data_IF_041383070300
#
_entry.id   IF_041383070300
#
_cell.length_a   1.000
_cell.length_b   1.000
_cell.length_c   1.000
_cell.angle_alpha   90.00
_cell.angle_beta   90.00
_cell.angle_gamma   90.00
#
_symmetry.space_group_name_H-M   'P 1'
#
loop_
_entity.id
_entity.type
_entity.pdbx_description
1 polymer ?
#
# COMPACT_ATOMS: atom_id res chain seq x y z
N UNK A 1 -7.95 17.11 37.82
CA UNK A 1 -9.12 17.77 38.45
C UNK A 1 -7.49 18.82 39.45
N UNK A 2 -8.49 19.99 39.82
CA UNK A 2 -9.19 20.93 39.63
C UNK A 2 -9.06 21.86 38.67
N UNK A 3 -9.84 21.98 37.54
CA UNK A 3 -9.34 23.26 36.72
C UNK A 3 -9.81 24.42 37.08
N UNK A 4 -10.39 24.90 37.93
CA UNK A 4 -11.13 26.01 38.21
C UNK A 4 -11.29 26.12 39.67
N UNK A 5 -10.95 26.86 40.32
CA UNK A 5 -11.47 27.22 41.91
C UNK A 5 -12.34 28.49 41.87
N UNK A 6 -13.17 28.39 43.11
CA UNK A 6 -13.39 29.67 43.17
C UNK A 6 -12.65 31.13 44.57
N UNK A 7 -12.44 32.07 43.69
CA UNK A 7 -12.10 33.21 44.09
C UNK A 7 -12.24 33.63 45.48
N UNK A 8 -14.24 33.84 45.14
CA UNK A 8 -14.77 34.72 46.32
C UNK A 8 -15.73 33.95 46.54
N UNK A 9 -16.07 33.72 48.02
CA UNK A 9 -17.62 33.00 48.16
C UNK A 9 -18.71 33.56 48.55
N UNK A 10 -18.40 34.96 48.10
CA UNK A 10 -19.94 35.53 48.27
C UNK A 10 -20.22 36.12 46.69
N UNK A 11 -19.23 36.31 45.77
CA UNK A 11 -19.51 36.97 44.81
C UNK A 11 -19.77 35.37 43.64
N UNK A 12 -19.22 34.20 43.98
CA UNK A 12 -18.74 32.82 43.38
C UNK A 12 -18.38 33.28 41.72
N UNK A 13 -17.07 33.63 41.96
CA UNK A 13 -16.57 34.28 41.38
C UNK A 13 -15.38 32.99 40.69
N UNK A 14 -15.39 32.33 39.08
CA UNK A 14 -14.39 31.28 39.49
C UNK A 14 -12.86 31.29 38.62
N UNK A 15 -12.16 31.31 39.02
CA UNK A 15 -10.90 31.71 37.98
C UNK A 15 -10.40 29.90 37.82
N UNK A 16 -9.46 29.49 36.70
CA UNK A 16 -8.54 28.89 36.23
C UNK A 16 -7.82 29.01 36.87
N UNK A 17 -7.22 27.36 37.72
CA UNK A 17 -6.22 27.33 38.49
C UNK A 17 -5.12 27.05 37.38
N UNK A 18 -4.05 27.83 37.67
CA UNK A 18 -2.72 28.31 36.90
C UNK A 18 -1.78 27.99 38.15
N UNK A 19 -1.98 27.24 39.04
CA UNK A 19 -1.13 26.61 40.02
C UNK A 19 -1.47 27.34 41.53
N UNK A 20 -2.27 27.71 42.15
CA UNK A 20 -2.68 28.94 43.52
C UNK A 20 -3.32 27.77 44.45
N UNK A 21 -4.03 26.44 44.14
CA UNK A 21 -4.39 25.51 44.54
C UNK A 21 -3.23 24.15 43.86
N UNK A 22 -3.01 23.04 45.00
CA UNK A 22 -2.54 21.65 44.34
C UNK A 22 -3.13 20.74 43.34
N UNK A 23 -2.75 20.72 42.07
CA UNK A 23 -3.21 19.88 40.83
C UNK A 23 -2.58 18.53 41.16
N UNK A 24 -3.72 17.02 41.19
CA UNK A 24 -2.90 16.22 41.10
C UNK A 24 -3.19 15.58 40.29
N UNK A 25 -2.36 15.11 39.12
CA UNK A 25 -2.44 13.95 38.07
C UNK A 25 -3.10 12.73 38.77
N UNK A 26 -4.24 12.07 38.49
CA UNK A 26 -4.78 10.80 38.54
C UNK A 26 -4.69 9.92 37.42
N UNK A 27 -4.12 8.60 37.77
CA UNK A 27 -3.81 7.47 37.19
C UNK A 27 -5.33 6.90 36.82
N UNK A 28 -6.17 6.07 35.84
CA UNK A 28 -6.76 4.90 36.10
C UNK A 28 -8.06 5.44 36.62
N UNK A 29 -8.67 6.40 37.07
CA UNK A 29 -10.17 7.00 36.94
C UNK A 29 -11.32 6.02 36.18
N UNK A 30 -11.22 6.19 34.78
CA UNK A 30 -12.12 5.64 33.91
C UNK A 30 -11.49 4.59 32.99
N UNK A 31 -11.45 3.83 32.61
CA UNK A 31 -11.27 2.98 31.39
C UNK A 31 -10.78 4.16 30.37
N UNK A 32 -9.79 3.48 29.83
CA UNK A 32 -8.75 4.47 29.21
C UNK A 32 -9.83 4.40 27.80
N UNK A 33 -9.68 4.99 26.98
CA UNK A 33 -10.73 5.51 25.46
C UNK A 33 -9.13 4.75 24.16
N UNK A 34 -8.41 5.28 24.80
CA UNK A 34 -7.35 4.79 23.68
C UNK A 34 -6.14 4.16 24.97
N UNK A 35 -5.65 2.83 24.85
CA UNK A 35 -3.93 2.18 25.43
C UNK A 35 -3.27 3.45 25.50
N UNK A 36 -2.57 3.26 26.96
CA UNK A 36 -1.78 4.58 27.16
C UNK A 36 -0.79 4.47 26.01
N UNK A 37 0.25 3.22 25.62
CA UNK A 37 0.85 3.45 24.99
C UNK A 37 0.69 3.69 23.56
N UNK A 38 -0.21 3.56 22.99
CA UNK A 38 -0.84 4.41 21.86
C UNK A 38 -0.70 5.96 21.60
N UNK A 39 -1.53 6.51 23.26
CA UNK A 39 -1.38 7.48 23.48
C UNK A 39 0.42 8.28 23.15
N UNK A 40 1.02 7.55 24.36
CA UNK A 40 2.65 8.35 24.05
C UNK A 40 2.91 8.19 22.67
N UNK A 41 3.11 6.95 22.05
CA UNK A 41 3.46 7.07 20.47
C UNK A 41 3.06 8.46 19.98
N UNK A 42 1.65 8.56 20.23
CA UNK A 42 1.22 9.60 18.95
C UNK A 42 1.46 11.10 20.16
N UNK A 43 1.85 11.10 20.94
CA UNK A 43 2.22 12.15 21.71
C UNK A 43 3.94 12.66 21.44
N UNK A 44 4.75 11.71 21.23
CA UNK A 44 6.02 11.32 20.74
C UNK A 44 6.03 11.65 19.17
N UNK A 45 5.04 11.34 17.91
CA UNK A 45 4.67 11.32 16.80
C UNK A 45 4.80 12.96 16.66
N UNK A 46 3.79 13.55 18.00
CA UNK A 46 3.65 15.02 17.85
C UNK A 46 4.38 16.24 17.97
N UNK A 47 5.31 15.88 19.01
CA UNK A 47 6.59 16.35 19.20
C UNK A 47 7.87 16.15 17.94
N UNK A 48 7.89 14.92 17.46
CA UNK A 48 8.59 14.89 16.31
C UNK A 48 8.72 15.83 15.32
N UNK A 49 6.87 15.81 14.73
CA UNK A 49 6.74 16.78 14.10
C UNK A 49 6.32 18.36 14.43
N UNK A 50 6.64 18.82 15.37
CA UNK A 50 6.75 20.04 15.94
C UNK A 50 8.22 20.29 16.20
N UNK A 51 9.06 19.20 16.36
CA UNK A 51 10.58 19.85 16.17
C UNK A 51 11.11 19.90 14.93
N UNK A 52 10.41 18.84 13.89
CA UNK A 52 10.47 19.67 12.43
C UNK A 52 9.94 20.36 12.17
N UNK A 53 11.25 21.85 11.32
CA UNK A 53 10.51 23.14 10.82
C UNK A 53 9.98 23.01 10.11
N UNK A 54 8.56 22.84 9.25
CA UNK A 54 8.24 23.57 8.27
C UNK A 54 7.06 22.43 8.09
N UNK A 55 6.00 22.52 7.09
CA UNK A 55 5.16 21.51 6.16
C UNK A 55 5.36 20.28 6.35
N UNK A 56 5.41 19.03 6.86
CA UNK A 56 5.21 17.72 6.32
C UNK A 56 4.08 17.09 5.47
N UNK A 57 4.95 16.61 4.14
CA UNK A 57 4.01 16.37 3.03
C UNK A 57 4.59 14.91 2.60
N UNK A 58 3.60 14.11 2.10
CA UNK A 58 3.85 12.95 1.59
C UNK A 58 3.30 12.77 0.39
N UNK A 59 3.26 13.29 -0.28
CA UNK A 59 2.83 14.10 -1.30
C UNK A 59 3.49 13.00 -2.74
N UNK A 60 4.72 12.67 -2.18
CA UNK A 60 6.16 12.33 -3.30
C UNK A 60 6.94 11.73 -2.06
N UNK A 61 7.97 10.56 -2.23
CA UNK A 61 8.39 9.62 -1.84
C UNK A 61 9.64 10.50 -0.92
N UNK A 62 10.16 11.63 -1.35
CA UNK A 62 11.20 11.73 -0.70
C UNK A 62 10.79 13.43 0.25
N UNK A 63 10.14 13.22 0.02
CA UNK A 63 9.08 15.16 0.27
C UNK A 63 9.34 14.42 2.47
N UNK A 64 10.05 16.07 2.40
CA UNK A 64 10.20 16.37 3.82
C UNK A 64 11.94 15.36 4.63
N UNK A 65 12.29 14.00 3.17
CA UNK A 65 13.05 13.18 3.68
C UNK A 65 14.45 13.85 3.31
N UNK A 66 14.71 15.00 2.12
CA UNK A 66 16.14 15.24 1.47
C UNK A 66 16.66 16.88 1.93
N UNK A 67 17.82 16.78 2.39
CA UNK A 67 18.16 18.01 2.61
C UNK A 67 19.09 18.75 2.13
N UNK A 68 19.50 19.93 1.83
CA UNK A 68 20.51 20.38 0.97
C UNK A 68 21.64 20.78 2.04
N UNK A 69 22.64 20.27 1.58
CA UNK A 69 24.18 20.31 2.33
C UNK A 69 24.69 21.53 2.69
N UNK A 70 24.84 22.43 2.02
CA UNK A 70 24.89 23.74 1.82
C UNK A 70 24.25 24.90 2.66
N UNK A 71 22.87 24.58 3.11
CA UNK A 71 21.81 25.17 3.62
C UNK A 71 20.90 24.72 4.25
N UNK A 72 21.58 23.23 4.92
CA UNK A 72 20.51 22.37 5.76
C UNK A 72 18.77 22.58 5.22
N UNK A 73 18.37 23.31 4.37
CA UNK A 73 17.03 23.34 4.15
C UNK A 73 16.41 21.88 3.34
N UNK A 74 15.10 21.39 3.38
CA UNK A 74 14.63 20.69 2.85
C UNK A 74 14.70 21.09 1.22
N UNK A 75 14.86 20.07 0.77
CA UNK A 75 14.71 19.65 -0.88
C UNK A 75 13.03 20.34 -0.99
N UNK A 76 12.96 20.78 -1.94
CA UNK A 76 11.31 20.73 -2.66
C UNK A 76 11.44 19.96 -3.83
N UNK A 77 10.26 19.07 -4.40
CA UNK A 77 9.71 19.01 -5.23
C UNK A 77 9.04 19.88 -6.46
N UNK A 78 9.08 20.28 -7.47
CA UNK A 78 9.43 20.65 -8.74
C UNK A 78 9.16 19.96 -9.74
N UNK A 79 7.69 20.57 -10.65
CA UNK A 79 7.28 20.00 -12.00
C UNK A 79 8.21 20.46 -12.98
N UNK A 80 9.15 20.23 -14.26
CA UNK A 80 9.25 20.75 -14.96
C UNK A 80 8.85 20.10 -15.92
N UNK A 81 8.61 21.06 -17.35
CA UNK A 81 7.71 20.98 -18.36
C UNK A 81 6.21 20.55 -18.12
N UNK A 82 6.07 20.91 -17.49
CA UNK A 82 4.23 20.29 -16.60
C UNK A 82 3.70 19.89 -17.99
N UNK A 83 3.34 20.44 -19.07
CA UNK A 83 2.41 20.79 -19.95
C UNK A 83 3.12 19.90 -21.20
N UNK A 84 4.27 19.57 -21.51
CA UNK A 84 4.77 18.75 -22.57
C UNK A 84 5.27 17.56 -21.90
N UNK A 85 5.40 16.87 -23.22
CA UNK A 85 5.65 15.17 -22.93
C UNK A 85 7.26 14.97 -22.23
N UNK A 86 8.07 16.30 -22.16
CA UNK A 86 8.96 15.52 -21.48
C UNK A 86 8.68 16.38 -19.79
N UNK A 87 7.58 16.29 -19.68
CA UNK A 87 7.42 16.36 -17.77
C UNK A 87 8.08 15.73 -17.11
N UNK A 88 8.47 16.31 -16.33
CA UNK A 88 9.67 15.90 -15.52
C UNK A 88 9.99 16.24 -14.06
N UNK A 89 9.66 15.28 -12.86
CA UNK A 89 10.07 16.02 -11.25
C UNK A 89 11.34 16.01 -11.13
N UNK A 90 11.87 17.10 -10.66
CA UNK A 90 13.29 17.49 -9.92
C UNK A 90 13.03 17.80 -8.82
N UNK A 91 13.88 17.54 -7.90
CA UNK A 91 14.05 17.90 -6.26
C UNK A 91 15.48 19.28 -6.54
N UNK A 92 14.93 20.36 -5.95
CA UNK A 92 15.54 21.76 -5.74
C UNK A 92 15.47 22.47 -4.45
N UNK A 93 16.69 22.51 -3.94
CA UNK A 93 16.83 23.57 -2.44
C UNK A 93 15.28 24.27 -2.44
N UNK A 94 14.42 24.46 -1.71
CA UNK A 94 13.62 25.12 -1.12
C UNK A 94 14.14 26.77 -1.12
N UNK A 95 15.03 26.94 -0.25
CA UNK A 95 15.84 28.54 -0.15
C UNK A 95 16.24 28.89 -1.35
N UNK A 96 17.27 28.22 -2.09
CA UNK A 96 17.34 28.73 -3.45
C UNK A 96 16.57 29.32 -4.36
N UNK A 97 15.26 28.50 -4.38
CA UNK A 97 14.15 29.41 -5.13
C UNK A 97 13.25 30.32 -4.26
N UNK A 98 13.93 30.62 -3.51
CA UNK A 98 12.90 32.08 -2.83
C UNK A 98 14.03 33.33 -2.86
N UNK A 99 13.25 34.44 -3.24
CA UNK A 99 13.60 35.41 -3.63
C UNK A 99 14.44 36.08 -2.28
N UNK A 100 14.48 35.89 -0.98
CA UNK A 100 15.43 36.31 0.12
C UNK A 100 16.22 35.51 0.21
N UNK A 101 17.45 35.69 0.30
CA UNK A 101 19.04 34.81 0.19
C UNK A 101 18.84 33.25 0.00
N UNK A 102 18.66 33.51 -1.23
CA UNK A 102 19.34 31.93 -2.16
C UNK A 102 20.23 31.38 -1.79
N UNK A 103 20.03 29.71 -1.28
CA UNK A 103 21.20 29.50 -1.14
C UNK A 103 22.11 29.42 -2.58
N UNK A 104 22.93 29.33 -2.42
CA UNK A 104 24.44 29.19 -4.00
C UNK A 104 23.74 28.03 -4.28
N UNK A 105 23.75 26.73 -3.67
CA UNK A 105 23.65 25.63 -4.45
C UNK A 105 22.41 25.80 -4.99
N UNK A 106 22.75 25.80 -6.70
CA UNK A 106 21.50 25.36 -7.66
C UNK A 106 21.30 24.29 -8.04
N UNK A 107 22.05 23.78 -7.81
CA UNK A 107 22.66 21.95 -8.06
C UNK A 107 20.51 21.47 -7.96
N UNK A 108 19.95 20.71 -8.98
CA UNK A 108 18.91 19.83 -8.96
C UNK A 108 19.43 18.12 -9.36
N UNK A 109 18.18 17.79 -8.72
CA UNK A 109 18.30 15.90 -8.74
C UNK A 109 17.03 15.75 -9.53
N UNK A 110 17.22 14.90 -10.42
CA UNK A 110 15.68 14.09 -10.58
C UNK A 110 15.63 13.16 -10.18
N UNK A 111 13.60 13.00 -10.17
CA UNK A 111 13.56 11.66 -9.24
C UNK A 111 13.96 10.11 -9.79
N UNK A 112 14.84 10.20 -10.33
CA UNK A 112 15.30 8.72 -10.88
C UNK A 112 16.77 8.86 -10.47
N UNK A 113 17.38 9.66 -10.59
CA UNK A 113 18.75 9.62 -9.82
C UNK A 113 19.01 9.38 -8.61
N UNK A 114 17.61 10.49 -8.03
CA UNK A 114 17.67 10.37 -6.43
C UNK A 114 17.18 8.59 -5.73
N UNK A 115 16.01 8.05 -6.68
CA UNK A 115 15.81 6.40 -6.42
C UNK A 115 16.62 6.16 -6.54
N UNK A 116 17.65 5.71 -7.45
CA UNK A 116 18.99 5.59 -8.41
C UNK A 116 20.10 5.33 -7.11
N UNK A 117 19.95 6.20 -6.27
CA UNK A 117 21.09 6.68 -5.49
C UNK A 117 20.79 6.34 -3.78
N UNK A 118 19.25 6.36 -3.85
CA UNK A 118 18.74 5.34 -2.52
C UNK A 118 18.62 3.87 -2.60
N UNK A 119 18.46 3.84 -3.81
CA UNK A 119 18.62 2.20 -3.84
C UNK A 119 19.39 1.57 -3.59
N UNK A 120 21.11 2.75 -4.70
CA UNK A 120 22.78 1.49 -4.24
C UNK A 120 23.16 2.08 -2.64
N UNK A 121 23.06 3.12 -1.73
CA UNK A 121 22.56 2.84 -0.30
C UNK A 121 22.00 1.47 0.29
N UNK A 122 20.73 1.60 -0.17
CA UNK A 122 20.03 0.65 1.25
C UNK A 122 20.79 -0.83 0.46
N UNK A 123 20.83 -1.07 -0.82
CA UNK A 123 21.31 -1.95 -1.31
C UNK A 123 22.81 -2.48 -0.79
N UNK A 124 23.53 -1.27 -0.14
CA UNK A 124 24.93 -1.58 0.18
C UNK A 124 24.56 -1.91 2.02
N UNK A 125 23.91 -1.54 2.46
CA UNK A 125 23.89 -1.96 4.20
C UNK A 125 22.84 -2.63 4.26
N UNK A 126 22.11 -3.76 3.18
CA UNK A 126 21.92 -4.86 3.26
C UNK A 126 22.24 -5.98 3.40
N UNK A 127 23.06 -6.17 4.13
CA UNK A 127 24.34 -7.25 3.81
C UNK A 127 24.33 -8.73 3.73
N UNK A 128 22.94 -9.56 3.84
CA UNK A 128 22.25 -10.68 3.29
C UNK A 128 21.69 -10.39 2.10
N UNK A 129 21.77 -9.34 1.43
CA UNK A 129 20.23 -9.53 0.81
C UNK A 129 19.99 -10.49 -0.19
N UNK A 130 21.04 -11.45 -0.43
CA UNK A 130 21.10 -12.71 -1.63
C UNK A 130 20.10 -13.78 -0.91
N UNK A 131 20.27 -13.90 0.91
CA UNK A 131 19.79 -14.83 1.63
C UNK A 131 18.38 -14.57 1.25
N UNK A 132 18.15 -13.62 1.76
CA UNK A 132 16.62 -12.66 1.87
C UNK A 132 16.20 -13.04 0.78
N UNK A 133 16.73 -12.34 -0.55
CA UNK A 133 15.85 -13.28 -2.16
C UNK A 133 15.91 -14.52 -1.66
N UNK A 134 16.82 -15.31 -1.88
CA UNK A 134 16.54 -17.08 -1.63
C UNK A 134 15.62 -17.39 -1.20
N UNK A 135 15.79 -17.12 0.55
CA UNK A 135 14.56 -17.48 1.18
C UNK A 135 13.09 -16.60 0.73
N UNK A 136 12.90 -15.48 0.18
CA UNK A 136 11.54 -14.52 -0.09
C UNK A 136 11.35 -15.60 -1.66
N UNK A 137 12.36 -15.93 -2.48
CA UNK A 137 11.95 -16.83 -3.67
C UNK A 137 11.06 -18.00 -2.99
N UNK A 138 11.99 -19.14 -1.93
CA UNK A 138 11.88 -20.32 -1.72
C UNK A 138 10.19 -20.23 -1.24
N UNK A 139 9.90 -19.35 -0.29
CA UNK A 139 8.60 -18.93 0.41
C UNK A 139 7.61 -19.02 -0.42
N UNK A 140 8.28 -18.00 -1.46
CA UNK A 140 6.82 -17.52 -2.84
C UNK A 140 6.41 -18.74 -3.96
N UNK A 141 7.87 -19.40 -3.98
CA UNK A 141 7.75 -21.01 -4.75
C UNK A 141 6.38 -21.55 -4.32
N UNK A 142 7.08 -21.82 -2.89
CA UNK A 142 6.32 -22.84 -2.11
C UNK A 142 4.70 -22.17 -1.97
N UNK A 143 4.49 -21.53 -1.72
CA UNK A 143 3.12 -20.50 -1.29
C UNK A 143 2.24 -20.39 -2.83
N UNK A 144 2.99 -20.26 -3.67
CA UNK A 144 2.43 -19.96 -5.06
C UNK A 144 2.22 -21.04 -5.84
N UNK A 145 3.13 -22.22 -5.62
CA UNK A 145 3.49 -23.45 -6.20
C UNK A 145 1.60 -24.13 -6.94
N UNK A 146 1.24 -23.60 -7.82
CA UNK A 146 0.03 -23.73 -8.58
C UNK A 146 0.49 -25.07 -9.75
N UNK A 147 1.60 -25.85 -9.81
CA UNK A 147 1.46 -26.65 -10.89
C UNK A 147 0.68 -27.67 -10.59
N UNK A 148 0.25 -27.96 -9.49
CA UNK A 148 -0.60 -29.23 -9.50
C UNK A 148 -2.16 -28.94 -9.98
N UNK A 149 -2.26 -27.77 -9.63
CA UNK A 149 -4.12 -27.37 -10.06
C UNK A 149 -4.19 -27.09 -11.12
N UNK A 150 -2.41 -26.37 -12.15
CA UNK A 150 -2.37 -26.30 -13.49
C UNK A 150 -2.80 -27.98 -13.96
N UNK A 151 -2.30 -28.72 -13.74
CA UNK A 151 -1.80 -29.70 -14.54
C UNK A 151 -3.70 -30.11 -14.16
N UNK A 152 -4.14 -30.01 -13.13
CA UNK A 152 -5.61 -30.81 -12.88
C UNK A 152 -6.62 -29.99 -14.14
N UNK A 153 -6.42 -28.47 -14.15
CA UNK A 153 -7.18 -27.70 -14.84
C UNK A 153 -6.88 -28.26 -16.62
N UNK A 154 -6.30 -28.42 -17.03
CA UNK A 154 -5.40 -29.21 -18.39
C UNK A 154 -5.83 -30.57 -18.78
N UNK A 155 -6.12 -31.37 -17.85
CA UNK A 155 -6.47 -32.76 -17.62
C UNK A 155 -8.24 -32.24 -17.73
N UNK A 156 -9.21 -31.16 -17.13
CA UNK A 156 -10.38 -31.58 -17.02
C UNK A 156 -10.91 -30.76 -18.23
N UNK A 157 -9.97 -30.06 -18.76
CA UNK A 157 -10.05 -29.01 -19.91
C UNK A 157 -9.94 -29.88 -21.14
N UNK A 158 -9.14 -30.88 -21.46
CA UNK A 158 -9.04 -32.47 -22.62
C UNK A 158 -10.30 -32.97 -22.67
N UNK A 159 -10.34 -33.32 -21.55
CA UNK A 159 -12.00 -34.04 -21.09
C UNK A 159 -12.86 -34.02 -21.52
N UNK A 160 -12.97 -31.73 -21.18
CA UNK A 160 -13.94 -31.33 -21.83
C UNK A 160 -13.91 -31.52 -23.39
N UNK A 161 -12.85 -31.39 -24.07
CA UNK A 161 -12.87 -31.06 -25.49
C UNK A 161 -12.93 -32.86 -25.98
N UNK A 162 -12.70 -33.56 -25.60
CA UNK A 162 -13.12 -34.71 -26.05
C UNK A 162 -14.76 -35.07 -25.73
N UNK A 163 -15.13 -34.80 -25.16
CA UNK A 163 -16.82 -34.37 -24.50
C UNK A 163 -17.47 -34.25 -25.86
N UNK A 164 -17.17 -32.93 -25.74
CA UNK A 164 -17.60 -31.65 -27.24
C UNK A 164 -17.15 -32.43 -28.70
N UNK A 165 -16.28 -32.93 -28.41
CA UNK A 165 -16.13 -33.83 -29.96
C UNK A 165 -16.98 -34.57 -30.14
N UNK A 166 -17.12 -35.75 -29.40
CA UNK A 166 -18.31 -36.63 -29.46
C UNK A 166 -19.53 -36.05 -29.58
N UNK A 167 -19.77 -35.14 -28.93
CA UNK A 167 -21.34 -34.04 -28.95
C UNK A 167 -21.21 -33.87 -30.79
N UNK A 168 -20.04 -33.03 -31.41
CA UNK A 168 -20.14 -32.88 -32.68
C UNK A 168 -20.38 -34.18 -33.77
N UNK A 169 -19.75 -35.09 -33.28
CA UNK A 169 -19.98 -36.34 -34.18
C UNK A 169 -21.51 -36.85 -34.00
N UNK A 170 -21.90 -37.20 -33.07
CA UNK A 170 -23.20 -37.57 -32.57
C UNK A 170 -24.10 -36.55 -33.36
N UNK A 171 -24.69 -35.31 -33.65
CA UNK A 171 -24.96 -34.34 -34.49
C UNK A 171 -24.77 -34.40 -36.02
N UNK A 172 -23.81 -34.62 -36.34
CA UNK A 172 -23.29 -34.86 -37.28
C UNK A 172 -23.60 -36.22 -38.37
N UNK A 173 -23.80 -37.34 -37.53
CA UNK A 173 -24.20 -38.77 -37.63
C UNK A 173 -25.67 -38.75 -37.64
N UNK A 174 -26.41 -38.17 -37.02
CA UNK A 174 -27.40 -38.05 -36.98
C UNK A 174 -28.21 -37.07 -38.17
N UNK A 175 -27.31 -36.15 -38.45
CA UNK A 175 -27.72 -35.31 -39.57
C UNK A 175 -27.54 -36.08 -40.91
N UNK A 176 -26.95 -36.98 -41.22
CA UNK A 176 -25.99 -37.71 -41.99
C UNK A 176 -26.70 -39.43 -42.28
N UNK A 177 -27.43 -39.94 -41.44
CA UNK A 177 -27.83 -41.27 -41.40
C UNK A 177 -29.25 -41.21 -40.76
N UNK A 178 -30.54 -41.63 -41.05
CA UNK A 178 -31.80 -41.21 -39.93
C UNK A 178 -31.60 -42.46 -39.09
N UNK A 179 -31.72 -42.59 -37.93
CA UNK A 179 -31.23 -42.74 -36.79
C UNK A 179 -32.63 -43.22 -36.09
N UNK A 180 -32.63 -43.89 -34.56
CA UNK A 180 -34.01 -43.69 -33.53
C UNK A 180 -33.66 -42.78 -32.84
N UNK A 181 -34.97 -41.77 -32.73
CA UNK A 181 -34.46 -40.47 -32.24
C UNK A 181 -34.44 -40.50 -30.48
N UNK A 182 -35.08 -41.99 -30.04
CA UNK A 182 -34.89 -42.27 -28.50
C UNK A 182 -33.85 -42.62 -28.17
N UNK A 183 -33.04 -43.44 -29.02
CA UNK A 183 -31.38 -44.00 -28.58
C UNK A 183 -30.57 -42.92 -28.78
N UNK A 184 -30.78 -42.11 -29.83
CA UNK A 184 -29.71 -40.57 -30.37
C UNK A 184 -29.93 -40.03 -28.85
N UNK A 185 -31.30 -39.56 -28.45
CA UNK A 185 -31.37 -38.81 -27.40
C UNK A 185 -30.84 -38.46 -26.04
N UNK A 186 -31.06 -39.96 -25.76
CA UNK A 186 -30.27 -40.86 -24.50
C UNK A 186 -28.99 -40.67 -24.61
N UNK A 187 -28.12 -40.72 -25.52
CA UNK A 187 -26.52 -40.36 -25.72
C UNK A 187 -26.26 -39.11 -25.89
N UNK A 188 -27.17 -38.58 -26.31
CA UNK A 188 -26.79 -37.02 -26.29
C UNK A 188 -27.01 -36.23 -24.46
N UNK A 189 -27.93 -36.70 -24.31
CA UNK A 189 -28.03 -36.17 -22.31
C UNK A 189 -27.29 -36.57 -21.84
N UNK A 190 -26.51 -38.22 -21.57
CA UNK A 190 -25.42 -38.46 -21.72
C UNK A 190 -23.99 -37.74 -21.28
N UNK A 191 -24.16 -36.99 -22.65
CA UNK A 191 -22.86 -36.64 -23.21
C UNK A 191 -22.51 -35.22 -22.34
N UNK A 192 -23.65 -34.32 -22.82
CA UNK A 192 -24.17 -33.40 -22.41
C UNK A 192 -24.14 -33.37 -20.51
N UNK A 193 -24.23 -34.54 -19.98
CA UNK A 193 -24.50 -34.40 -18.39
C UNK A 193 -22.82 -34.37 -17.87
N UNK A 194 -22.48 -35.34 -18.56
CA UNK A 194 -20.96 -35.32 -17.99
C UNK A 194 -19.59 -33.97 -18.50
N UNK A 195 -20.56 -33.48 -19.65
CA UNK A 195 -19.68 -31.93 -19.83
C UNK A 195 -19.95 -31.39 -19.17
N UNK A 196 -21.59 -31.00 -18.41
CA UNK A 196 -21.63 -29.87 -17.00
C UNK A 196 -21.44 -30.27 -16.18
N UNK A 197 -20.64 -31.55 -15.70
CA UNK A 197 -20.37 -31.95 -14.55
C UNK A 197 -19.32 -31.32 -14.26
N UNK A 198 -18.07 -31.67 -15.67
CA UNK A 198 -17.23 -31.20 -15.58
C UNK A 198 -16.31 -29.99 -15.54
N UNK A 199 -17.58 -28.92 -16.19
CA UNK A 199 -17.80 -27.06 -16.70
C UNK A 199 -17.89 -26.52 -15.11
N UNK A 200 -18.28 -27.79 -13.86
CA UNK A 200 -18.90 -26.93 -12.66
C UNK A 200 -17.46 -26.12 -12.09
N UNK A 201 -17.39 -25.00 -11.66
CA UNK A 201 -16.43 -24.32 -10.75
C UNK A 201 -15.97 -24.78 -9.38
#
# INVERSE_FOLDING_TARGET
>A
MQKSFTTNFLTKEHKVNEGEIPQYYVTGNHEAIIEPEAWELVQREMERRKSEKGRHSGVRLFSGKVYCRECGTRLGSKVWHSTDKYKQVIWQCNKHCKKNSPCKNGMHLTDEELKTAVLSATNKLIENKDEILNGLQEIVGGVCDTHTLEGEKTKLESEMDVCAKMIEDLIRQNAAIPQDQSEYQAKYEDLERFYNDKKRP
#
